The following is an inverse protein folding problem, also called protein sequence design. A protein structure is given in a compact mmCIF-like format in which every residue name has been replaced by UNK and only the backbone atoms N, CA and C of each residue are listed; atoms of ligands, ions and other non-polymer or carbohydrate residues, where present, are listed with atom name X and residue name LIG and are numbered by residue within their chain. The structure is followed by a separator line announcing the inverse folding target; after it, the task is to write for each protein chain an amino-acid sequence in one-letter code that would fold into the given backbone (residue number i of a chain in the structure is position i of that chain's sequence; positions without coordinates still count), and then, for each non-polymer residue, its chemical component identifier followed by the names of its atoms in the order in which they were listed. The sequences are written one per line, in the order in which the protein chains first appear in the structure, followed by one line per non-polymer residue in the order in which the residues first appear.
data_IF_754362259971
#
_entry.id   IF_754362259971
#
_cell.length_a   1.000
_cell.length_b   1.000
_cell.length_c   1.000
_cell.angle_alpha   90.00
_cell.angle_beta   90.00
_cell.angle_gamma   90.00
#
_symmetry.space_group_name_H-M   'P 1'
#
loop_
_entity.id
_entity.type
_entity.pdbx_description
1 polymer ?
#
# COMPACT_ATOMS: atom_id res chain seq x y z
N UNK A 1 24.43 6.79 15.80
CA UNK A 1 24.96 8.13 15.45
C UNK A 1 25.91 8.61 14.98
N UNK A 2 27.04 8.58 16.09
CA UNK A 2 28.49 9.16 16.60
C UNK A 2 28.97 7.98 15.20
N UNK A 3 28.50 6.48 15.23
CA UNK A 3 29.53 6.00 13.94
C UNK A 3 29.23 5.93 12.51
N UNK A 4 27.64 6.09 12.86
CA UNK A 4 26.77 6.27 11.39
C UNK A 4 27.25 7.85 10.95
N UNK A 5 27.83 8.72 11.45
CA UNK A 5 27.87 10.14 11.02
C UNK A 5 29.47 9.69 10.36
N UNK A 6 30.71 9.04 11.12
CA UNK A 6 31.83 9.05 10.77
C UNK A 6 31.96 7.76 9.47
N UNK A 7 31.36 6.64 9.16
CA UNK A 7 30.86 6.36 7.66
C UNK A 7 29.99 7.10 6.54
N UNK A 8 29.25 7.98 6.71
CA UNK A 8 28.56 8.86 6.14
C UNK A 8 29.72 10.11 5.59
N UNK A 9 31.06 10.20 6.48
CA UNK A 9 31.73 11.19 6.73
C UNK A 9 31.17 12.51 6.64
N UNK A 10 30.38 12.45 7.55
CA UNK A 10 29.63 13.96 8.11
C UNK A 10 30.58 14.36 9.39
N UNK A 11 29.74 15.54 10.04
CA UNK A 11 31.07 16.44 11.11
C UNK A 11 30.10 15.65 12.36
N UNK A 12 30.81 15.76 13.31
CA UNK A 12 29.90 15.10 14.63
C UNK A 12 28.64 15.87 14.80
N UNK A 13 29.04 17.28 14.69
CA UNK A 13 28.05 17.80 14.92
C UNK A 13 26.16 18.09 13.80
N UNK A 14 26.68 17.91 12.97
CA UNK A 14 25.88 17.50 11.44
C UNK A 14 23.91 17.07 12.32
N UNK A 15 23.35 18.19 11.75
CA UNK A 15 22.02 17.76 12.38
C UNK A 15 21.33 16.71 12.17
N UNK A 16 20.09 16.22 12.73
CA UNK A 16 19.27 15.07 11.99
C UNK A 16 19.34 14.72 10.72
N UNK A 17 18.63 16.09 10.18
CA UNK A 17 18.08 16.38 9.03
C UNK A 17 19.10 15.99 7.47
N UNK A 18 20.64 16.17 8.05
CA UNK A 18 21.33 16.79 7.19
C UNK A 18 22.35 14.13 7.21
N UNK A 19 22.06 14.31 8.51
CA UNK A 19 22.55 12.86 8.37
C UNK A 19 21.51 12.28 7.79
N UNK A 20 20.39 12.07 7.79
CA UNK A 20 19.04 11.28 7.32
C UNK A 20 19.28 11.58 5.57
N UNK A 21 20.03 13.00 5.26
CA UNK A 21 19.73 13.22 3.45
C UNK A 21 21.15 12.22 3.21
N UNK A 22 22.11 12.20 4.07
CA UNK A 22 23.85 11.64 3.14
C UNK A 22 22.90 10.07 3.44
N UNK A 23 22.30 9.74 4.23
CA UNK A 23 22.00 8.02 4.58
C UNK A 23 21.32 7.44 2.94
N UNK A 24 20.30 8.82 2.63
CA UNK A 24 19.71 8.09 1.48
C UNK A 24 20.87 8.29 0.45
N UNK A 25 21.70 9.32 0.26
CA UNK A 25 22.27 9.24 -0.95
C UNK A 25 23.44 8.41 -0.79
N UNK A 26 24.02 7.89 0.26
CA UNK A 26 25.49 7.36 -0.20
C UNK A 26 25.29 5.90 0.85
N UNK A 27 24.46 5.38 1.07
CA UNK A 27 24.38 4.03 1.49
C UNK A 27 23.35 3.22 0.26
N UNK A 28 23.56 2.01 0.08
CA UNK A 28 22.72 0.80 -0.33
C UNK A 28 20.91 1.20 0.32
N UNK A 29 20.05 0.56 -0.24
CA UNK A 29 18.79 0.58 -0.09
C UNK A 29 18.55 -0.30 1.19
N UNK A 30 18.80 -1.49 1.32
CA UNK A 30 18.86 -1.79 2.86
C UNK A 30 19.34 -1.56 3.80
N UNK A 31 21.02 -0.87 3.72
CA UNK A 31 21.68 -0.03 4.79
C UNK A 31 20.85 1.01 5.63
N UNK A 32 20.37 1.76 3.73
CA UNK A 32 19.37 2.69 4.49
C UNK A 32 18.23 2.31 5.49
N UNK A 33 17.40 1.38 5.12
CA UNK A 33 16.27 0.82 5.64
C UNK A 33 17.01 0.73 7.27
N UNK A 34 17.66 -0.09 7.95
CA UNK A 34 18.33 -0.33 8.71
C UNK A 34 18.75 0.57 9.73
N UNK A 35 19.23 1.62 8.81
CA UNK A 35 19.47 3.23 9.97
C UNK A 35 18.36 3.90 10.03
N UNK A 36 17.64 4.25 9.28
CA UNK A 36 16.07 4.88 9.30
C UNK A 36 14.96 4.31 10.07
N UNK A 37 15.28 2.94 10.68
CA UNK A 37 14.71 2.29 11.44
C UNK A 37 15.02 2.58 12.90
N UNK A 38 16.27 2.81 13.25
CA UNK A 38 17.23 3.14 13.97
C UNK A 38 17.09 4.87 14.60
N UNK A 39 16.46 5.93 13.75
CA UNK A 39 16.24 6.87 13.64
C UNK A 39 15.10 7.63 13.90
N UNK A 40 13.82 6.52 13.59
CA UNK A 40 12.63 6.43 13.77
C UNK A 40 12.02 6.94 14.87
N UNK A 41 12.52 7.32 16.37
CA UNK A 41 11.97 7.26 17.84
C UNK A 41 12.81 9.05 17.91
N UNK A 42 13.20 9.40 16.92
CA UNK A 42 13.91 10.96 17.33
C UNK A 42 12.84 12.02 16.25
N UNK A 43 12.06 11.68 16.06
CA UNK A 43 11.78 12.48 14.91
C UNK A 43 9.73 12.70 15.55
N UNK A 44 9.56 12.91 16.48
CA UNK A 44 8.11 12.87 17.23
C UNK A 44 7.97 14.05 17.31
N UNK A 45 7.18 14.82 16.70
CA UNK A 45 6.75 16.22 16.59
C UNK A 45 4.76 15.71 15.50
N UNK A 46 4.18 16.28 15.73
CA UNK A 46 2.89 15.97 14.80
C UNK A 46 2.95 15.64 13.72
N UNK A 47 2.11 14.88 13.16
CA UNK A 47 1.60 14.98 12.06
C UNK A 47 1.39 15.34 10.81
N UNK A 48 2.97 15.25 10.23
CA UNK A 48 3.24 15.39 8.71
C UNK A 48 4.39 14.99 8.20
N UNK A 49 4.24 13.73 7.13
CA UNK A 49 5.00 13.24 6.86
C UNK A 49 5.75 14.46 5.33
N UNK A 50 6.91 14.44 5.35
CA UNK A 50 7.55 16.06 4.73
C UNK A 50 7.37 15.97 3.36
N UNK A 51 6.72 14.88 2.60
CA UNK A 51 6.72 14.56 1.18
C UNK A 51 5.11 14.52 0.74
N UNK A 52 4.48 14.82 2.23
CA UNK A 52 3.07 14.75 1.56
C UNK A 52 2.41 16.30 1.56
N UNK A 53 2.10 16.84 0.69
CA UNK A 53 1.56 17.89 0.06
C UNK A 53 0.42 18.45 1.07
N UNK A 54 0.27 19.06 1.92
CA UNK A 54 -0.98 19.05 3.09
C UNK A 54 -2.03 20.25 1.89
N UNK A 55 -1.23 21.30 2.07
CA UNK A 55 -2.12 22.25 0.99
C UNK A 55 -2.78 21.88 -0.62
N UNK A 56 -2.54 20.28 -0.69
CA UNK A 56 -3.24 20.30 -2.07
C UNK A 56 -4.29 19.18 -1.78
N UNK A 57 -5.69 19.49 -2.26
CA UNK A 57 -6.75 18.86 -2.09
C UNK A 57 -6.67 17.63 -3.44
N UNK A 58 -6.58 17.44 -3.68
CA UNK A 58 -5.66 16.21 -5.07
C UNK A 58 -4.90 15.42 -4.47
N UNK A 59 -3.92 15.59 -3.42
CA UNK A 59 -2.35 14.88 -2.71
C UNK A 59 -3.30 13.77 -1.90
N UNK A 60 -4.60 13.56 -1.67
CA UNK A 60 -5.06 12.33 -1.02
C UNK A 60 -4.30 12.55 0.19
N UNK A 61 -4.10 13.84 0.85
CA UNK A 61 -3.75 14.03 2.38
C UNK A 61 -4.41 13.41 3.32
N UNK A 62 -5.64 13.94 3.62
CA UNK A 62 -7.04 13.55 4.49
C UNK A 62 -7.05 11.62 4.09
N UNK A 63 -6.79 10.97 3.22
CA UNK A 63 -7.09 9.84 3.41
C UNK A 63 -5.69 9.40 4.03
N UNK A 64 -4.21 9.68 3.82
CA UNK A 64 -3.22 9.49 4.35
C UNK A 64 -3.56 9.24 6.18
N UNK A 65 -3.71 10.61 6.13
CA UNK A 65 -4.03 10.73 7.23
C UNK A 65 -4.79 10.44 8.25
N UNK A 66 -6.23 10.04 7.57
CA UNK A 66 -7.38 8.94 8.40
C UNK A 66 -6.67 7.49 8.44
N UNK A 67 -5.79 6.82 7.57
CA UNK A 67 -5.69 6.10 7.52
C UNK A 67 -4.19 5.69 8.44
N UNK A 68 -3.23 6.36 8.76
CA UNK A 68 -2.61 6.60 9.77
C UNK A 68 -3.13 7.11 11.15
N UNK A 69 -3.97 7.73 11.54
CA UNK A 69 -4.43 8.02 12.68
C UNK A 69 -5.63 6.68 13.11
N UNK A 70 -5.37 6.16 12.13
CA UNK A 70 -6.53 4.50 12.34
C UNK A 70 -5.12 3.37 12.68
N UNK A 71 -4.24 3.91 12.66
CA UNK A 71 -3.23 2.78 13.06
C UNK A 71 -2.58 2.00 10.88
N UNK A 72 -3.39 2.15 10.25
CA UNK A 72 -3.27 1.27 9.36
C UNK A 72 -2.01 1.49 8.44
N UNK A 73 -1.67 2.62 8.09
CA UNK A 73 -0.60 2.91 7.60
C UNK A 73 0.44 3.53 8.34
N UNK A 74 1.66 2.91 8.35
CA UNK A 74 2.66 3.71 8.29
C UNK A 74 3.77 4.02 7.59
N UNK A 75 4.42 4.98 8.22
CA UNK A 75 5.26 6.10 6.82
C UNK A 75 6.52 4.95 6.84
N UNK A 76 7.50 5.29 5.89
CA UNK A 76 8.56 4.68 6.10
C UNK A 76 9.40 5.40 7.46
N UNK A 77 10.24 4.26 7.80
CA UNK A 77 11.22 4.83 8.94
C UNK A 77 11.88 6.26 8.94
N UNK A 78 12.41 6.60 7.06
CA UNK A 78 12.69 8.19 7.00
C UNK A 78 12.28 9.28 8.09
N UNK A 79 10.81 8.27 8.21
CA UNK A 79 10.12 9.69 8.14
C UNK A 79 9.08 10.43 7.31
N UNK A 80 9.55 9.41 6.11
CA UNK A 80 8.42 9.56 4.71
C UNK A 80 7.66 9.22 4.87
N UNK A 81 5.98 9.60 4.21
CA UNK A 81 5.29 8.38 3.76
C UNK A 81 5.49 7.63 2.47
N UNK A 82 5.90 8.19 1.77
CA UNK A 82 6.04 7.33 0.64
C UNK A 82 5.55 8.04 -0.73
N UNK A 83 5.45 8.96 -0.40
CA UNK A 83 4.12 9.86 -1.66
C UNK A 83 5.19 9.92 -2.91
N UNK A 84 4.13 9.36 -4.05
CA UNK A 84 4.26 8.98 -5.30
C UNK A 84 5.23 7.50 -5.38
N UNK A 85 5.60 6.98 -4.60
CA UNK A 85 6.57 5.76 -4.12
C UNK A 85 5.26 4.39 -4.66
N UNK A 86 5.89 3.23 -5.24
CA UNK A 86 5.04 2.27 -6.03
C UNK A 86 4.82 1.42 -4.73
N UNK A 87 3.51 0.70 -4.61
CA UNK A 87 3.09 -0.16 -3.25
C UNK A 87 3.31 -1.23 -3.83
N UNK A 88 4.37 -2.17 -2.75
CA UNK A 88 4.34 -3.50 -2.95
C UNK A 88 3.13 -4.23 -2.51
N UNK A 89 2.94 -5.17 -3.12
CA UNK A 89 1.55 -6.23 -3.19
C UNK A 89 1.52 -6.09 -1.97
N UNK A 90 1.90 -7.07 -1.00
CA UNK A 90 2.67 -7.26 0.67
C UNK A 90 2.37 -5.89 1.07
N UNK A 91 2.96 -4.78 1.25
CA UNK A 91 2.30 -3.74 1.80
C UNK A 91 0.51 -3.33 2.10
N UNK A 92 0.03 -2.98 0.95
CA UNK A 92 -1.30 -3.46 0.82
C UNK A 92 -1.88 -4.64 1.29
N UNK A 93 -1.45 -5.78 1.09
CA UNK A 93 -2.40 -6.91 2.17
C UNK A 93 -2.32 -6.29 3.53
N UNK A 94 -0.69 -6.40 4.10
CA UNK A 94 -0.91 -5.67 5.58
C UNK A 94 -1.75 -4.20 5.85
N UNK A 95 -2.02 -3.81 4.79
CA UNK A 95 -2.95 -2.33 5.26
C UNK A 95 -4.44 -3.03 5.50
N UNK A 96 -4.74 -3.65 4.68
CA UNK A 96 -5.82 -4.95 4.75
C UNK A 96 -6.27 -5.25 6.35
N UNK A 97 -5.15 -6.36 6.42
CA UNK A 97 -5.15 -6.87 7.45
C UNK A 97 -5.34 -6.15 9.11
N UNK A 98 -4.64 -5.15 8.63
CA UNK A 98 -4.54 -4.09 9.79
C UNK A 98 -5.78 -3.21 10.27
N UNK A 99 -6.51 -2.97 8.80
CA UNK A 99 -7.98 -2.55 8.82
C UNK A 99 -9.42 -3.63 9.75
N UNK A 100 -8.78 -5.09 9.05
CA UNK A 100 -9.29 -5.71 9.54
C UNK A 100 -9.14 -6.19 11.59
N UNK A 101 -8.35 -5.20 11.86
CA UNK A 101 -8.24 -5.48 13.26
C UNK A 101 -7.10 -6.71 13.55
N UNK A 102 -6.36 -6.84 12.44
CA UNK A 102 -4.69 -8.04 12.57
C UNK A 102 -5.20 -9.17 13.52
N UNK A 103 -6.23 -9.88 13.06
CA UNK A 103 -6.44 -11.15 13.69
C UNK A 103 -6.01 -12.13 13.16
N UNK A 104 -5.89 -12.89 14.67
CA UNK A 104 -5.07 -14.50 14.80
C UNK A 104 -4.80 -15.47 13.60
N UNK A 105 -4.18 -15.55 12.93
CA UNK A 105 -4.01 -16.84 12.13
C UNK A 105 -3.42 -17.72 12.52
N UNK A 106 -3.91 -18.83 12.28
CA UNK A 106 -4.08 -20.33 13.06
C UNK A 106 -2.70 -21.32 12.26
N UNK A 107 -2.11 -20.48 11.31
CA UNK A 107 -1.60 -21.74 10.03
C UNK A 107 -1.21 -20.51 8.91
N UNK A 108 0.04 -20.68 8.86
CA UNK A 108 1.02 -19.99 6.82
C UNK A 108 0.03 -20.06 6.07
N UNK A 109 0.35 -19.30 4.88
CA UNK A 109 -0.26 -19.95 3.87
C UNK A 109 1.29 -20.17 3.06
N UNK A 110 0.59 -21.27 2.12
CA UNK A 110 1.53 -22.54 1.33
C UNK A 110 2.19 -22.09 -0.02
N UNK A 111 1.95 -20.09 -0.22
CA UNK A 111 3.09 -19.79 -0.69
C UNK A 111 4.27 -19.76 -0.90
N UNK A 112 5.34 -20.77 -2.06
CA UNK A 112 6.16 -21.21 -2.31
C UNK A 112 7.91 -20.12 -1.47
N UNK A 113 7.13 -18.60 -2.12
CA UNK A 113 8.06 -17.61 -1.76
C UNK A 113 7.82 -17.14 -0.44
N UNK A 114 6.91 -17.39 0.23
CA UNK A 114 6.32 -16.88 1.54
C UNK A 114 7.13 -17.62 2.73
N UNK A 115 8.30 -17.65 2.90
CA UNK A 115 9.26 -18.38 4.34
C UNK A 115 9.44 -17.25 5.32
N UNK A 116 9.99 -17.54 6.25
CA UNK A 116 10.66 -16.53 7.40
C UNK A 116 11.83 -16.31 6.82
N UNK A 117 12.72 -16.77 5.67
CA UNK A 117 13.89 -16.39 5.18
C UNK A 117 13.76 -14.97 4.02
N UNK A 118 12.41 -15.58 3.15
CA UNK A 118 12.00 -14.69 1.88
C UNK A 118 11.57 -13.37 2.70
N UNK A 119 10.83 -13.48 3.11
CA UNK A 119 9.40 -12.53 4.33
C UNK A 119 10.06 -12.27 5.69
N UNK A 120 10.92 -11.70 6.37
CA UNK A 120 11.70 -12.09 7.44
C UNK A 120 10.26 -11.69 8.68
N UNK A 121 9.35 -10.47 8.04
CA UNK A 121 8.43 -9.55 8.58
C UNK A 121 7.69 -10.55 9.43
N UNK A 122 7.29 -11.27 10.05
CA UNK A 122 6.53 -11.83 11.06
C UNK A 122 5.14 -11.65 10.79
N UNK A 123 4.45 -10.04 10.39
CA UNK A 123 3.49 -9.31 10.11
C UNK A 123 2.72 -9.95 9.11
N UNK A 124 4.16 -9.62 7.89
CA UNK A 124 3.65 -9.66 6.84
C UNK A 124 3.17 -11.01 6.33
N UNK A 125 4.01 -12.60 7.02
CA UNK A 125 3.72 -13.41 6.77
C UNK A 125 2.23 -13.53 7.47
N UNK A 126 1.83 -13.19 8.27
CA UNK A 126 0.37 -13.09 8.69
C UNK A 126 -0.51 -12.64 7.93
N UNK A 127 -0.41 -11.32 7.93
CA UNK A 127 -1.61 -10.80 6.51
C UNK A 127 -1.33 -11.55 5.47
N UNK A 128 -0.69 -12.26 5.20
CA UNK A 128 -0.68 -12.91 3.46
C UNK A 128 -1.37 -14.13 4.07
N UNK A 129 -1.23 -14.83 5.57
CA UNK A 129 -1.94 -16.04 5.73
C UNK A 129 -3.42 -15.99 5.97
N UNK A 130 -3.90 -14.85 6.54
CA UNK A 130 -5.14 -14.01 6.53
C UNK A 130 -5.59 -13.61 5.02
N UNK A 131 -5.34 -13.35 4.88
CA UNK A 131 -5.63 -12.89 2.99
C UNK A 131 -5.97 -14.45 2.36
N UNK A 132 -4.60 -15.16 2.36
CA UNK A 132 -5.68 -16.02 1.52
C UNK A 132 -6.68 -17.44 2.52
N UNK A 133 -6.48 -16.79 4.13
CA UNK A 133 -7.18 -18.03 4.43
C UNK A 133 -9.06 -17.20 4.42
N UNK A 134 -8.85 -16.12 4.16
CA UNK A 134 -10.16 -15.19 3.95
C UNK A 134 -10.65 -15.59 2.34
N UNK A 135 -9.40 -15.97 1.27
CA UNK A 135 -9.73 -15.67 -0.01
C UNK A 135 -9.52 -13.90 -0.74
N UNK A 136 -9.04 -13.63 0.09
CA UNK A 136 -8.56 -12.13 -0.35
C UNK A 136 -7.27 -12.21 -2.15
N UNK A 137 -6.72 -12.82 -1.24
CA UNK A 137 -6.01 -13.55 -2.06
C UNK A 137 -5.64 -14.71 -2.78
N UNK A 138 -5.13 -15.80 -3.84
CA UNK A 138 -5.36 -16.84 -4.64
C UNK A 138 -3.69 -17.07 -5.11
N UNK A 139 -2.70 -16.23 -4.55
CA UNK A 139 -1.55 -15.93 -5.10
C UNK A 139 -1.71 -16.34 -6.78
N UNK A 140 -0.65 -16.81 -7.47
CA UNK A 140 -0.51 -16.87 -8.84
C UNK A 140 -0.05 -17.88 -9.05
N UNK A 141 -0.43 -18.29 -10.59
CA UNK A 141 -0.65 -19.86 -10.62
C UNK A 141 0.51 -20.74 -10.51
N UNK A 142 1.88 -20.40 -10.21
CA UNK A 142 2.87 -21.01 -10.41
C UNK A 142 3.19 -21.33 -8.64
N UNK A 143 2.09 -20.74 -7.60
CA UNK A 143 2.18 -21.36 -6.39
C UNK A 143 2.88 -20.16 -5.16
N UNK A 144 3.40 -19.07 -6.17
CA UNK A 144 3.67 -17.59 -5.41
C UNK A 144 2.76 -16.87 -5.21
N UNK A 145 2.78 -15.97 -4.04
CA UNK A 145 2.57 -14.35 -3.93
C UNK A 145 2.99 -13.69 -4.25
N UNK A 146 4.43 -13.45 -5.02
CA UNK A 146 5.57 -12.00 -4.85
C UNK A 146 5.02 -11.19 -4.37
N UNK A 147 5.59 -11.21 -2.86
CA UNK A 147 5.25 -10.43 -2.01
C UNK A 147 6.08 -9.10 -2.24
N UNK A 148 6.79 -8.84 -2.92
CA UNK A 148 7.30 -7.43 -3.04
C UNK A 148 7.45 -7.08 -4.60
N UNK A 149 6.87 -7.90 -5.45
CA UNK A 149 5.94 -6.90 -6.69
C UNK A 149 5.23 -5.90 -6.73
N UNK A 150 5.21 -4.77 -7.12
CA UNK A 150 4.63 -3.86 -6.96
C UNK A 150 2.76 -4.38 -8.23
N UNK A 151 2.21 -4.09 -6.66
CA UNK A 151 0.76 -3.88 -7.11
C UNK A 151 0.06 -3.17 -8.48
N UNK A 152 -0.40 -4.02 -9.01
CA UNK A 152 -1.29 -3.05 -9.87
C UNK A 152 -2.71 -2.43 -9.67
N UNK A 153 -3.19 -1.31 -10.05
CA UNK A 153 -4.61 -0.74 -9.82
C UNK A 153 -5.74 -1.51 -9.79
N UNK A 154 -5.59 -2.41 -10.59
CA UNK A 154 -6.83 -3.35 -10.54
C UNK A 154 -6.82 -4.67 -9.64
N UNK A 155 -5.44 -5.13 -9.15
CA UNK A 155 -5.52 -5.69 -8.34
C UNK A 155 -5.85 -5.21 -6.74
N UNK A 156 -4.99 -4.08 -6.60
CA UNK A 156 -6.22 -3.48 -5.48
C UNK A 156 -7.29 -3.56 -5.01
N UNK A 157 -7.93 -3.13 -6.21
CA UNK A 157 -9.24 -2.84 -6.48
C UNK A 157 -10.01 -4.44 -6.25
N UNK A 158 -9.65 -5.76 -6.52
CA UNK A 158 -9.61 -6.78 -6.59
C UNK A 158 -9.56 -7.38 -4.63
N UNK A 159 -8.15 -6.72 -4.44
CA UNK A 159 -8.18 -7.21 -2.81
C UNK A 159 -9.19 -6.49 -2.04
N UNK A 160 -9.28 -5.39 -2.37
CA UNK A 160 -10.87 -4.35 -1.41
C UNK A 160 -11.98 -5.33 -1.67
N UNK A 161 -12.79 -6.06 -2.92
CA UNK A 161 -13.74 -6.47 -3.24
C UNK A 161 -13.74 -7.54 -2.48
N UNK A 162 -12.74 -8.40 -2.62
CA UNK A 162 -12.57 -9.57 -2.29
C UNK A 162 -12.49 -9.49 -0.50
N UNK A 163 -12.24 -8.79 0.13
CA UNK A 163 -12.01 -8.24 1.56
C UNK A 163 -13.19 -7.77 2.11
N UNK A 164 -14.47 -7.01 1.25
CA UNK A 164 -15.46 -6.69 1.77
C UNK A 164 -16.47 -7.57 1.48
N UNK A 165 -16.24 -9.03 1.32
CA UNK A 165 -16.82 -10.80 1.48
C UNK A 165 -17.21 -10.70 -0.44
N UNK A 166 -17.02 -10.06 -1.23
CA UNK A 166 -17.34 -10.48 -2.73
C UNK A 166 -18.48 -9.97 -3.04
N UNK A 167 -19.16 -8.73 -2.10
CA UNK A 167 -20.65 -8.51 -2.22
C UNK A 167 -21.11 -8.54 -3.94
N UNK A 168 -22.57 -9.21 -4.15
CA UNK A 168 -22.90 -9.53 -5.49
C UNK A 168 -23.14 -8.37 -6.14
N UNK A 169 -22.69 -8.05 -6.90
CA UNK A 169 -22.35 -6.88 -7.63
C UNK A 169 -23.00 -7.03 -9.27
N UNK A 170 -23.61 -6.60 -9.89
CA UNK A 170 -23.86 -7.06 -11.70
C UNK A 170 -23.78 -5.43 -12.44
N UNK A 171 -22.74 -5.40 -13.08
CA UNK A 171 -21.97 -4.85 -14.17
C UNK A 171 -23.04 -4.25 -15.19
N UNK A 172 -23.14 -2.78 -15.14
CA UNK A 172 -24.17 -1.90 -15.84
C UNK A 172 -23.11 -2.09 -17.45
N UNK A 173 -23.55 -2.67 -18.22
CA UNK A 173 -23.14 -2.92 -19.68
C UNK A 173 -23.38 -1.57 -20.62
N UNK A 174 -24.04 -0.93 -20.10
CA UNK A 174 -24.18 0.67 -20.80
C UNK A 174 -23.67 1.32 -19.80
N UNK A 175 -23.68 1.44 -18.98
CA UNK A 175 -22.59 2.67 -18.12
C UNK A 175 -21.24 2.82 -17.86
N UNK A 176 -20.73 2.17 -18.92
CA UNK A 176 -19.19 2.30 -18.98
C UNK A 176 -18.53 3.54 -18.41
N UNK A 177 -17.91 3.59 -17.08
CA UNK A 177 -17.20 4.38 -16.62
C UNK A 177 -16.00 4.80 -16.62
N UNK A 178 -15.33 3.89 -17.36
CA UNK A 178 -13.87 3.59 -17.90
C UNK A 178 -13.88 3.06 -19.69
N UNK A 179 -12.98 3.65 -20.33
CA UNK A 179 -12.83 3.21 -21.90
C UNK A 179 -12.23 2.31 -21.96
N UNK A 180 -10.88 1.69 -20.68
CA UNK A 180 -10.18 0.50 -20.71
C UNK A 180 -10.78 -0.70 -19.63
N UNK A 181 -11.95 -0.26 -19.38
CA UNK A 181 -12.57 -1.44 -18.21
C UNK A 181 -13.71 -2.58 -19.25
N UNK A 182 -13.58 -3.38 -19.45
CA UNK A 182 -14.92 -4.04 -20.20
C UNK A 182 -15.48 -4.63 -19.03
N UNK A 183 -17.41 -4.62 -19.14
CA UNK A 183 -18.00 -5.48 -18.22
C UNK A 183 -17.43 -7.10 -18.27
N UNK A 184 -17.38 -7.45 -17.46
CA UNK A 184 -17.49 -9.55 -17.36
C UNK A 184 -15.96 -9.76 -18.19
N UNK A 185 -14.87 -9.19 -18.25
CA UNK A 185 -13.76 -9.35 -18.51
C UNK A 185 -13.01 -9.63 -16.91
N UNK A 186 -12.76 -10.74 -16.74
CA UNK A 186 -11.58 -11.29 -15.65
C UNK A 186 -10.79 -10.91 -15.14
N UNK A 187 -9.55 -10.80 -16.43
CA UNK A 187 -8.44 -10.34 -16.52
C UNK A 187 -8.06 -9.28 -16.30
N UNK A 188 -8.81 -8.15 -16.36
CA UNK A 188 -8.83 -6.58 -15.87
C UNK A 188 -9.46 -6.61 -14.60
N UNK A 189 -9.91 -7.66 -13.81
CA UNK A 189 -10.86 -7.46 -13.00
C UNK A 189 -12.02 -6.24 -12.70
N UNK A 190 -12.87 -6.65 -14.07
CA UNK A 190 -14.20 -5.64 -14.03
C UNK A 190 -14.64 -5.11 -13.30
N UNK A 191 -15.49 -6.44 -12.72
CA UNK A 191 -16.62 -6.72 -11.91
C UNK A 191 -15.81 -5.95 -10.42
N UNK A 192 -14.66 -6.16 -9.88
CA UNK A 192 -14.15 -5.22 -8.97
C UNK A 192 -14.15 -3.89 -8.88
N UNK A 193 -13.64 -3.79 -10.16
CA UNK A 193 -13.10 -2.15 -10.63
C UNK A 193 -14.43 -1.34 -10.47
N UNK A 194 -15.50 -2.35 -11.08
CA UNK A 194 -17.01 -1.03 -11.38
C UNK A 194 -17.83 -0.91 -10.12
N UNK A 195 -17.26 -2.03 -9.12
CA UNK A 195 -17.78 -2.30 -7.91
C UNK A 195 -17.30 -1.49 -7.22
N UNK A 196 -15.92 -0.79 -7.14
CA UNK A 196 -15.69 0.33 -6.14
C UNK A 196 -15.49 1.35 -6.26
N UNK A 197 -15.99 1.72 -7.98
CA UNK A 197 -16.36 2.85 -8.72
C UNK A 197 -17.51 3.08 -8.07
N UNK A 198 -18.15 2.64 -8.44
CA UNK A 198 -19.93 2.86 -7.85
C UNK A 198 -20.11 3.06 -6.19
N UNK A 199 -19.07 2.23 -5.34
CA UNK A 199 -19.51 2.88 -4.12
C UNK A 199 -18.26 4.02 -4.19
N UNK A 200 -17.55 4.67 -4.83
CA UNK A 200 -16.71 5.84 -4.60
C UNK A 200 -14.96 5.38 -4.01
N UNK A 201 -14.97 4.20 -3.93
CA UNK A 201 -13.75 3.70 -3.31
C UNK A 201 -12.96 4.14 -4.47
N UNK A 202 -13.03 3.77 -5.79
CA UNK A 202 -12.06 4.30 -6.81
C UNK A 202 -12.75 5.61 -7.88
N UNK A 203 -12.01 6.29 -8.57
CA UNK A 203 -12.47 7.24 -8.98
C UNK A 203 -11.89 7.57 -10.44
N UNK A 204 -10.70 6.50 -10.91
CA UNK A 204 -9.94 6.67 -12.59
C UNK A 204 -9.33 7.96 -12.21
N UNK A 205 -9.22 7.81 -13.66
CA UNK A 205 -8.32 9.22 -14.03
C UNK A 205 -9.18 9.67 -15.13
N UNK A 206 -9.13 10.96 -15.21
CA UNK A 206 -9.95 12.28 -16.03
C UNK A 206 -10.04 12.35 -17.59
N UNK A 207 -10.10 12.95 -18.50
CA UNK A 207 -9.68 12.96 -20.15
C UNK A 207 -10.62 12.64 -20.59
N UNK A 208 -10.20 12.85 -21.91
CA UNK A 208 -10.82 12.54 -23.24
C UNK A 208 -11.83 11.44 -23.20
N UNK A 209 -10.87 10.56 -22.50
CA UNK A 209 -11.90 9.79 -22.08
C UNK A 209 -11.58 9.12 -20.91
N UNK A 210 -12.53 8.89 -19.68
CA UNK A 210 -11.86 8.62 -18.79
C UNK A 210 -11.63 7.14 -18.77
N UNK A 211 -10.33 6.84 -17.87
CA UNK A 211 -9.74 5.38 -17.73
C UNK A 211 -9.34 4.74 -16.31
N UNK A 212 -9.77 3.42 -15.86
CA UNK A 212 -8.99 3.11 -14.57
C UNK A 212 -7.40 3.01 -14.45
N UNK A 213 -6.92 2.90 -15.99
CA UNK A 213 -5.13 2.22 -15.75
C UNK A 213 -4.97 1.30 -14.92
N UNK A 214 -5.66 0.05 -15.15
CA UNK A 214 -5.93 -0.97 -14.19
C UNK A 214 -4.25 -1.49 -14.25
N UNK A 215 -3.51 -1.47 -14.91
CA UNK A 215 -2.44 -2.30 -15.58
C UNK A 215 -1.39 -1.58 -15.07
N UNK A 216 -1.58 0.06 -14.31
CA UNK A 216 -0.27 0.42 -14.16
C UNK A 216 -0.36 0.77 -12.78
N UNK A 217 0.96 0.62 -12.14
CA UNK A 217 1.52 0.07 -10.59
C UNK A 217 0.72 1.54 -9.76
N UNK A 218 -0.14 1.03 -8.79
CA UNK A 218 -0.90 2.14 -8.03
C UNK A 218 0.59 3.20 -7.19
N UNK A 219 0.26 3.80 -6.76
CA UNK A 219 0.92 4.76 -6.02
C UNK A 219 0.61 4.76 -4.93
N UNK A 220 1.41 4.81 -3.71
CA UNK A 220 1.37 4.97 -2.05
C UNK A 220 0.08 5.51 -2.02
N UNK A 221 -0.05 6.57 -2.05
CA UNK A 221 -1.01 8.10 -1.88
C UNK A 221 -2.57 7.47 -2.61
N UNK A 222 -2.30 6.86 -3.88
CA UNK A 222 -3.67 6.24 -4.28
C UNK A 222 -4.37 5.25 -4.09
N UNK A 223 -3.44 4.24 -3.42
CA UNK A 223 -3.90 3.01 -2.52
C UNK A 223 -4.21 3.22 -1.36
N UNK A 224 -3.31 4.56 -0.58
CA UNK A 224 -4.05 4.69 0.91
C UNK A 224 -5.76 5.67 0.26
N UNK A 225 -5.72 6.35 -0.59
CA UNK A 225 -7.02 6.34 -1.12
C UNK A 225 -7.90 6.00 -1.44
N UNK A 226 -7.84 4.50 -2.31
CA UNK A 226 -8.69 3.20 -2.04
C UNK A 226 -9.20 3.09 -0.60
N UNK A 227 -7.93 2.53 0.21
CA UNK A 227 -8.58 1.88 1.57
C UNK A 227 -9.38 2.75 2.42
N UNK A 228 -9.15 4.09 2.56
CA UNK A 228 -9.43 5.04 3.00
C UNK A 228 -10.89 5.01 3.03
N UNK A 229 -10.90 5.08 1.75
CA UNK A 229 -12.81 5.87 1.14
C UNK A 229 -13.67 4.15 1.36
N UNK A 230 -12.80 3.23 0.85
CA UNK A 230 -13.77 1.55 1.46
C UNK A 230 -13.84 1.71 2.55
N UNK A 231 -13.01 2.16 3.58
CA UNK A 231 -13.16 1.86 4.87
C UNK A 231 -14.34 3.07 5.65
N UNK A 232 -14.67 4.19 5.12
CA UNK A 232 -15.51 5.15 5.21
C UNK A 232 -16.35 5.42 4.29
N UNK A 233 -16.76 3.96 3.47
CA UNK A 233 -18.04 3.56 2.96
C UNK A 233 -18.72 2.54 4.20
N UNK A 234 -18.22 2.30 4.81
CA UNK A 234 -18.41 0.80 5.51
C UNK A 234 -18.35 -0.17 4.93
N UNK A 235 -17.21 -0.17 4.21
CA UNK A 235 -17.05 -1.79 2.56
C UNK A 235 -16.17 -2.72 3.55
N UNK A 236 -15.62 -2.87 4.54
CA UNK A 236 -14.34 -3.13 5.48
C UNK A 236 -14.49 -3.39 6.74
#
# INVERSE_FOLDING_TARGET
LTDLKKELKLANNADIATVYAAVKADLSAEKADTYNRKLANILVGEADFPDVNTSDTDSHTDSIQFMYNQGIVKGYADGTFGYGAPVARVDFIVWLYRAAGSPAVDSQASFTDVTAATVPNQEFRDAIAWAAANKITTGYADGTFAPYARIARQDAAAFIYRAAGSPNYIEDYNSKVFADVTPGDSANHSKAVLWANNNGVVKGFAGSVNRFAGLDTVARQDAAAFLARAIQANLL
#
